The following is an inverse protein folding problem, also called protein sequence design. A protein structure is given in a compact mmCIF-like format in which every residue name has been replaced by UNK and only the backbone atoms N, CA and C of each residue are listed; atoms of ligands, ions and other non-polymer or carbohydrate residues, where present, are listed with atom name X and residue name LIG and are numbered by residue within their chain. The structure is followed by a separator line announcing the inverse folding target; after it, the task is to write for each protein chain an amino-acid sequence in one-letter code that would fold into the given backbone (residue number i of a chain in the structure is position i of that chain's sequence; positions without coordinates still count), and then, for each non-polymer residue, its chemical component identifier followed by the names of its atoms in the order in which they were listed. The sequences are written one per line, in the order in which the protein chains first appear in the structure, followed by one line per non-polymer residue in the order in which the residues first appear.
data_IF_521664211412
#
_entry.id   IF_521664211412
#
_cell.length_a   1.000
_cell.length_b   1.000
_cell.length_c   1.000
_cell.angle_alpha   90.00
_cell.angle_beta   90.00
_cell.angle_gamma   90.00
#
_symmetry.space_group_name_H-M   'P 1'
#
loop_
_entity.id
_entity.type
_entity.pdbx_description
1 polymer ?
#
# COMPACT_ATOMS: atom_id res chain seq x y z
N UNK A 1 3.29 -16.45 3.39
CA UNK A 1 2.44 -16.74 2.49
C UNK A 1 1.97 -15.73 1.55
N UNK A 2 2.23 -15.43 0.51
CA UNK A 2 2.24 -14.59 -0.14
C UNK A 2 1.03 -13.61 -0.94
N UNK A 3 0.70 -13.45 0.20
CA UNK A 3 -1.13 -12.88 -0.35
C UNK A 3 -0.89 -11.21 -1.26
N UNK A 4 -0.92 -11.49 -2.52
CA UNK A 4 -0.60 -10.37 -3.21
C UNK A 4 -2.08 -9.68 -3.09
N UNK A 5 -1.46 -8.00 -3.44
CA UNK A 5 -2.56 -7.31 -2.40
C UNK A 5 -3.80 -6.98 -3.69
N UNK A 6 -5.13 -7.30 -3.57
CA UNK A 6 -6.12 -6.91 -4.94
C UNK A 6 -5.81 -5.86 -5.16
N UNK A 7 -5.60 -4.92 -4.65
CA UNK A 7 -5.25 -3.27 -4.98
C UNK A 7 -4.17 -3.34 -6.09
N UNK A 8 -2.79 -3.88 -5.69
CA UNK A 8 -1.67 -3.82 -6.96
C UNK A 8 -1.72 -5.28 -8.23
N UNK A 9 -2.88 -6.09 -7.68
CA UNK A 9 -3.44 -7.02 -9.31
C UNK A 9 -4.24 -5.83 -9.52
N UNK A 10 -5.30 -5.23 -9.49
CA UNK A 10 -5.66 -4.40 -10.07
C UNK A 10 -5.73 -3.26 -10.38
N UNK A 11 -4.13 -2.99 -10.46
CA UNK A 11 -3.59 -1.87 -11.22
C UNK A 11 -2.56 -2.35 -11.93
N UNK A 12 -1.96 -3.40 -11.88
CA UNK A 12 -1.43 -4.26 -12.74
C UNK A 12 -2.33 -4.74 -14.18
N UNK A 13 -3.25 -5.03 -13.49
CA UNK A 13 -4.20 -5.36 -14.64
C UNK A 13 -4.81 -3.95 -15.55
N UNK A 14 -4.81 -2.68 -14.92
CA UNK A 14 -5.37 -1.58 -15.53
C UNK A 14 -3.78 -1.20 -16.23
N UNK A 15 -2.53 -1.30 -16.06
CA UNK A 15 -1.16 -1.08 -16.62
C UNK A 15 -0.97 -1.49 -17.88
N UNK A 16 -1.86 -3.25 -17.74
CA UNK A 16 -1.40 -3.80 -19.00
C UNK A 16 -2.86 -3.86 -20.17
N UNK A 17 -3.86 -3.57 -19.66
CA UNK A 17 -4.47 -2.95 -20.73
C UNK A 17 -4.22 -1.89 -21.16
N UNK A 18 -3.93 -0.54 -20.59
CA UNK A 18 -3.40 0.37 -21.21
C UNK A 18 -1.75 -0.05 -22.31
N UNK A 19 -0.91 -0.98 -21.96
CA UNK A 19 -0.17 -1.11 -22.57
C UNK A 19 -0.89 -1.83 -23.68
N UNK A 20 -1.78 -2.76 -24.45
CA UNK A 20 -2.10 -3.51 -24.94
C UNK A 20 -2.69 -2.13 -25.80
N UNK A 21 -3.46 -1.54 -25.47
CA UNK A 21 -4.36 -0.35 -26.06
C UNK A 21 -3.38 0.27 -26.87
N UNK A 22 -2.05 0.99 -25.91
CA UNK A 22 -1.07 1.67 -26.99
C UNK A 22 -0.13 0.88 -27.70
N UNK A 23 -0.12 -0.64 -27.69
CA UNK A 23 0.59 -0.84 -28.93
C UNK A 23 -0.43 -1.70 -30.03
N UNK A 24 -1.56 -1.38 -30.00
CA UNK A 24 -2.54 -1.21 -30.99
C UNK A 24 -2.52 0.08 -31.57
N UNK A 25 -2.81 0.89 -30.71
CA UNK A 25 -2.42 2.65 -31.65
C UNK A 25 -1.16 2.78 -32.34
N UNK A 26 0.01 2.20 -31.58
CA UNK A 26 1.55 2.41 -32.08
C UNK A 26 1.22 1.22 -33.39
N UNK A 27 1.18 0.74 -33.69
CA UNK A 27 0.64 -0.11 -35.24
C UNK A 27 1.30 -1.86 -35.02
N UNK A 28 1.61 -1.68 -33.53
CA UNK A 28 1.73 -3.39 -32.72
C UNK A 28 0.98 -4.13 -32.69
N UNK A 29 0.32 -4.75 -33.34
CA UNK A 29 -0.96 -5.79 -32.87
C UNK A 29 -0.34 -7.02 -32.64
N UNK A 30 0.63 -7.34 -32.85
CA UNK A 30 1.41 -8.53 -32.60
C UNK A 30 1.53 -8.96 -30.63
N UNK A 31 2.36 -7.64 -30.44
CA UNK A 31 2.30 -7.51 -28.72
C UNK A 31 1.34 -7.35 -28.03
N UNK A 32 -0.23 -6.43 -28.81
CA UNK A 32 -1.22 -6.84 -27.82
C UNK A 32 -2.26 -7.94 -27.91
N UNK A 33 -1.62 -8.93 -28.86
CA UNK A 33 -2.84 -10.25 -28.82
C UNK A 33 -1.64 -11.13 -27.52
N UNK A 34 -0.59 -10.74 -27.43
CA UNK A 34 0.55 -11.60 -26.73
C UNK A 34 0.22 -11.14 -25.26
N UNK A 35 -0.45 -10.05 -24.94
CA UNK A 35 -0.98 -9.93 -23.84
C UNK A 35 -2.14 -10.13 -23.17
N UNK A 36 -2.82 -10.56 -23.87
CA UNK A 36 -4.29 -10.98 -23.65
C UNK A 36 -4.59 -12.51 -22.51
N UNK A 37 -3.82 -13.36 -23.08
CA UNK A 37 -3.69 -14.46 -22.12
C UNK A 37 -3.07 -13.77 -20.64
N UNK A 38 -2.28 -12.81 -20.72
CA UNK A 38 -1.87 -12.30 -19.42
C UNK A 38 -3.21 -11.17 -18.50
N UNK A 39 -3.78 -10.34 -19.18
CA UNK A 39 -4.73 -9.84 -18.73
C UNK A 39 -5.74 -10.91 -18.12
N UNK A 40 -5.97 -11.94 -19.19
CA UNK A 40 -7.53 -13.46 -18.65
C UNK A 40 -6.65 -13.09 -16.92
N UNK A 41 -5.55 -13.75 -17.26
CA UNK A 41 -4.85 -14.89 -15.86
C UNK A 41 -4.99 -13.73 -14.85
N UNK A 42 -4.34 -12.27 -14.60
CA UNK A 42 -4.83 -10.99 -13.90
C UNK A 42 -6.42 -10.89 -13.60
N UNK A 43 -7.10 -11.21 -14.44
CA UNK A 43 -8.69 -10.97 -14.10
C UNK A 43 -9.24 -12.30 -13.58
N UNK A 44 -8.57 -13.35 -13.88
CA UNK A 44 -9.08 -14.41 -12.72
C UNK A 44 -8.50 -14.35 -11.36
N UNK A 45 -6.99 -13.85 -11.05
CA UNK A 45 -6.67 -13.78 -9.82
C UNK A 45 -7.28 -12.73 -9.57
N UNK A 46 -7.63 -11.69 -9.93
CA UNK A 46 -8.14 -10.52 -9.31
C UNK A 46 -9.87 -11.08 -8.80
N UNK A 47 -10.47 -11.75 -9.18
CA UNK A 47 -11.65 -12.13 -9.22
C UNK A 47 -11.65 -13.14 -8.10
N UNK A 48 -10.63 -13.94 -8.00
CA UNK A 48 -10.46 -15.21 -7.01
C UNK A 48 -9.81 -14.30 -5.88
N UNK A 49 -8.95 -13.42 -5.77
CA UNK A 49 -8.81 -12.29 -4.58
C UNK A 49 -10.04 -11.60 -4.16
N UNK A 50 -11.17 -11.15 -4.81
CA UNK A 50 -11.96 -10.29 -4.38
C UNK A 50 -12.84 -11.37 -3.73
N UNK A 51 -13.38 -12.76 -4.37
CA UNK A 51 -13.82 -13.59 -3.90
C UNK A 51 -13.67 -14.26 -1.89
N UNK A 52 -12.44 -14.50 -2.53
CA UNK A 52 -11.92 -14.65 -1.03
C UNK A 52 -12.21 -13.58 -0.06
N UNK A 53 -12.14 -12.25 -0.51
CA UNK A 53 -12.84 -11.25 0.25
C UNK A 53 -14.12 -11.16 0.44
N UNK A 54 -14.56 -11.48 -0.28
CA UNK A 54 -16.59 -11.37 -0.39
C UNK A 54 -16.83 -12.92 0.98
N UNK A 55 -16.24 -14.01 0.50
CA UNK A 55 -16.38 -14.97 1.91
C UNK A 55 -15.82 -14.68 3.21
N UNK A 56 -15.25 -13.58 3.59
CA UNK A 56 -15.23 -13.05 4.78
C UNK A 56 -16.36 -12.53 5.34
N UNK A 57 -17.38 -12.15 4.82
CA UNK A 57 -18.87 -11.28 5.17
C UNK A 57 -19.71 -12.22 5.26
N UNK A 58 -19.79 -13.26 5.36
CA UNK A 58 -20.90 -14.24 5.42
C UNK A 58 -20.92 -15.15 6.31
N UNK A 59 -22.24 -14.73 7.57
CA UNK A 59 -22.44 -15.33 8.94
C UNK A 59 -22.43 -16.64 8.66
N UNK A 60 -22.23 -18.08 9.06
CA UNK A 60 -22.64 -19.36 9.60
C UNK A 60 -23.48 -19.63 8.61
N UNK A 61 -23.21 -20.42 7.42
CA UNK A 61 -23.93 -22.00 7.27
C UNK A 61 -22.75 -23.00 6.76
N UNK A 62 -23.07 -24.36 7.38
CA UNK A 62 -21.89 -25.57 7.31
C UNK A 62 -21.63 -26.55 6.03
N UNK A 63 -20.13 -27.19 5.91
CA UNK A 63 -20.23 -27.94 5.36
C UNK A 63 -20.18 -28.00 3.53
N UNK A 64 -18.61 -28.21 3.02
CA UNK A 64 -18.67 -29.48 2.80
C UNK A 64 -17.14 -29.41 2.46
N UNK A 65 -16.44 -30.89 2.88
CA UNK A 65 -15.34 -31.72 3.22
C UNK A 65 -14.50 -31.40 2.37
N UNK A 66 -13.07 -30.27 2.44
CA UNK A 66 -11.85 -31.55 1.66
C UNK A 66 -10.81 -31.92 2.82
N UNK A 67 -10.54 -32.72 3.58
CA UNK A 67 -9.66 -33.09 4.82
C UNK A 67 -8.90 -32.81 4.37
N UNK A 68 -7.77 -31.98 5.16
CA UNK A 68 -5.99 -31.11 5.13
C UNK A 68 -5.88 -33.23 5.36
N UNK A 69 -4.64 -33.61 4.08
CA UNK A 69 -4.10 -34.78 4.14
C UNK A 69 -2.63 -34.53 5.52
N UNK A 70 -2.68 -35.21 6.47
CA UNK A 70 -2.20 -35.36 7.39
C UNK A 70 -0.27 -35.10 7.44
N UNK A 71 0.04 -34.16 7.92
CA UNK A 71 0.99 -34.03 8.01
C UNK A 71 1.96 -34.06 10.09
N UNK A 72 2.19 -34.97 10.46
CA UNK A 72 2.40 -35.63 11.82
C UNK A 72 2.71 -34.51 12.55
N UNK A 73 3.01 -33.40 11.96
CA UNK A 73 4.08 -32.42 12.88
C UNK A 73 3.53 -31.15 13.32
N UNK A 74 2.82 -30.47 12.45
CA UNK A 74 2.63 -28.87 11.84
C UNK A 74 1.83 -28.47 12.64
N UNK A 75 0.82 -28.49 13.63
CA UNK A 75 -0.08 -27.93 14.25
C UNK A 75 0.09 -27.32 15.86
N UNK A 76 0.53 -28.25 16.78
CA UNK A 76 1.41 -28.03 18.14
C UNK A 76 2.25 -27.01 18.10
N UNK A 77 3.21 -27.70 17.29
CA UNK A 77 4.41 -26.83 16.78
C UNK A 77 4.25 -25.30 16.24
N UNK A 78 3.21 -25.07 15.79
CA UNK A 78 2.80 -23.85 15.30
C UNK A 78 2.39 -22.98 16.28
N UNK A 79 1.42 -23.32 16.98
CA UNK A 79 0.92 -22.59 18.25
C UNK A 79 1.93 -22.56 19.08
N UNK A 80 2.90 -23.20 19.53
CA UNK A 80 3.97 -22.91 20.57
C UNK A 80 4.81 -21.76 19.80
N UNK A 81 5.10 -21.92 18.44
CA UNK A 81 5.96 -20.56 17.80
C UNK A 81 4.96 -19.24 17.53
N UNK A 82 3.83 -19.79 17.53
CA UNK A 82 3.33 -18.60 17.35
C UNK A 82 2.40 -17.73 18.85
N UNK A 83 2.96 -18.57 19.79
CA UNK A 83 2.64 -17.98 20.75
C UNK A 83 4.17 -17.38 21.63
N UNK A 84 5.23 -17.80 21.08
CA UNK A 84 6.29 -17.18 21.20
C UNK A 84 6.89 -15.66 20.25
N UNK A 85 6.34 -16.21 19.39
CA UNK A 85 6.30 -14.94 18.87
C UNK A 85 5.33 -13.79 18.72
N UNK A 86 4.11 -13.88 19.30
CA UNK A 86 3.11 -12.97 20.27
C UNK A 86 3.87 -12.47 21.35
N UNK A 87 4.74 -13.13 22.61
CA UNK A 87 4.96 -13.20 23.43
C UNK A 87 6.55 -12.01 23.27
N UNK A 88 7.41 -12.12 22.10
CA UNK A 88 8.22 -11.67 21.85
C UNK A 88 7.92 -10.09 21.38
N UNK A 89 6.67 -10.14 20.58
CA UNK A 89 5.98 -8.91 19.84
C UNK A 89 5.50 -7.49 21.10
N UNK A 90 5.38 -8.19 22.52
CA UNK A 90 4.73 -7.61 23.55
C UNK A 90 5.73 -7.05 24.50
N UNK A 91 7.26 -7.06 24.15
CA UNK A 91 8.23 -6.39 24.80
C UNK A 91 8.75 -5.66 24.55
N UNK A 92 8.66 -5.07 22.83
CA UNK A 92 8.83 -4.47 22.06
C UNK A 92 8.42 -3.05 22.24
N UNK A 93 7.36 -2.42 22.52
CA UNK A 93 6.63 -1.38 22.71
C UNK A 93 7.40 -0.65 23.90
N UNK A 94 7.58 -1.48 24.95
CA UNK A 94 7.61 -0.71 26.28
C UNK A 94 9.27 0.33 26.56
N UNK A 95 9.80 -0.02 25.56
CA UNK A 95 11.32 0.03 25.66
C UNK A 95 11.59 1.07 25.09
N UNK A 96 11.19 1.79 24.10
CA UNK A 96 11.23 2.92 23.28
C UNK A 96 11.49 4.17 24.00
N UNK A 97 13.00 5.25 23.64
CA UNK A 97 13.01 6.65 24.56
C UNK A 97 12.19 7.40 24.11
N UNK A 98 11.54 8.75 24.82
CA UNK A 98 10.43 9.56 24.61
C UNK A 98 10.33 10.23 23.36
N UNK A 99 11.54 10.58 22.75
CA UNK A 99 11.57 10.70 21.33
C UNK A 99 11.34 10.18 20.14
N UNK A 100 11.12 8.92 20.32
CA UNK A 100 10.87 8.06 19.02
C UNK A 100 9.35 7.58 19.00
N UNK A 101 8.32 8.37 19.71
CA UNK A 101 7.10 7.80 19.84
C UNK A 101 6.22 9.01 19.08
N UNK A 102 5.43 8.42 18.02
CA UNK A 102 5.35 9.04 16.63
C UNK A 102 4.35 10.43 16.96
N UNK A 103 4.70 11.20 17.39
CA UNK A 103 4.35 12.79 18.02
C UNK A 103 4.15 13.32 16.24
N UNK A 104 3.05 13.54 15.84
CA UNK A 104 2.35 14.36 14.97
C UNK A 104 3.06 14.37 13.44
N UNK A 105 2.43 13.95 12.51
CA UNK A 105 2.47 14.07 11.03
C UNK A 105 2.08 15.61 10.88
N UNK A 106 1.67 16.17 11.52
CA UNK A 106 1.25 18.12 11.60
C UNK A 106 2.87 18.34 11.63
N UNK A 107 3.28 18.16 13.06
CA UNK A 107 4.49 19.03 12.88
C UNK A 107 5.50 18.53 12.02
N UNK A 108 5.74 17.37 11.81
CA UNK A 108 6.19 17.19 10.37
C UNK A 108 6.12 17.74 8.87
N UNK A 109 4.86 18.32 8.60
CA UNK A 109 4.15 18.58 7.71
C UNK A 109 4.43 20.07 8.04
N UNK A 110 4.36 20.91 9.04
CA UNK A 110 5.01 22.36 9.81
C UNK A 110 6.33 22.00 9.40
N UNK A 111 7.37 21.45 9.72
CA UNK A 111 8.66 21.45 9.69
C UNK A 111 8.94 21.48 8.23
N UNK A 112 8.32 21.12 7.07
CA UNK A 112 9.00 20.38 5.72
C UNK A 112 8.50 21.83 5.57
N UNK A 113 7.37 22.60 5.66
CA UNK A 113 6.92 23.75 5.07
C UNK A 113 8.11 25.40 5.53
N UNK A 114 8.42 25.14 6.97
CA UNK A 114 9.57 25.66 7.40
C UNK A 114 10.82 25.95 6.27
N UNK A 115 10.97 24.62 6.26
CA UNK A 115 12.50 23.98 5.68
C UNK A 115 12.33 24.59 4.21
N UNK A 116 11.06 24.62 3.51
CA UNK A 116 10.77 24.71 1.98
C UNK A 116 10.97 26.56 2.11
N UNK A 117 10.24 26.99 2.82
CA UNK A 117 10.75 29.00 3.21
C UNK A 117 11.58 28.94 3.60
N UNK A 118 13.04 28.20 4.41
CA UNK A 118 14.26 28.11 4.47
C UNK A 118 15.08 28.12 3.53
N UNK A 119 14.22 27.51 1.80
CA UNK A 119 15.37 27.69 0.74
C UNK A 119 15.79 26.26 0.87
N UNK A 120 15.44 25.09 1.57
CA UNK A 120 16.02 23.89 1.46
C UNK A 120 15.20 23.41 0.29
N UNK A 121 15.90 22.35 -0.23
CA UNK A 121 15.41 22.21 -2.14
C UNK A 121 14.63 20.82 -1.07
N UNK A 122 13.84 20.47 -2.17
CA UNK A 122 12.32 19.60 -1.87
C UNK A 122 12.97 17.93 -1.68
N UNK A 123 14.26 17.81 -2.29
CA UNK A 123 15.59 16.68 -2.19
C UNK A 123 15.90 16.64 -0.69
N UNK A 124 16.14 17.49 -0.69
CA UNK A 124 17.15 17.51 0.83
C UNK A 124 15.83 17.56 1.80
N UNK A 125 15.22 17.89 1.77
CA UNK A 125 14.31 17.72 3.25
C UNK A 125 13.03 16.23 2.30
N UNK A 126 12.94 15.54 1.82
CA UNK A 126 12.50 13.98 1.48
C UNK A 126 13.57 13.32 2.02
N UNK A 127 15.03 13.82 1.94
CA UNK A 127 16.11 12.71 2.40
C UNK A 127 16.12 13.23 4.43
N UNK A 128 16.16 14.24 4.59
CA UNK A 128 16.26 14.97 6.46
C UNK A 128 15.11 13.96 6.91
N UNK A 129 13.75 13.99 5.83
CA UNK A 129 12.30 13.86 6.52
C UNK A 129 11.87 12.48 6.33
N UNK A 130 12.28 11.41 5.92
CA UNK A 130 11.98 10.50 5.39
C UNK A 130 10.93 10.36 4.06
N UNK A 131 10.24 11.02 3.67
CA UNK A 131 9.27 11.53 3.04
C UNK A 131 9.73 11.08 1.77
N UNK A 132 8.83 11.26 0.92
CA UNK A 132 9.01 11.46 -0.73
C UNK A 132 9.08 12.79 -1.35
N UNK A 133 9.61 12.91 -2.31
CA UNK A 133 9.52 14.32 -2.94
C UNK A 133 8.12 14.35 -3.63
N UNK A 134 7.28 13.60 -3.52
CA UNK A 134 6.10 14.01 -4.08
C UNK A 134 4.97 14.37 -2.56
N UNK A 135 4.99 13.61 -1.77
CA UNK A 135 4.48 14.21 -0.61
C UNK A 135 5.18 15.36 -0.24
N UNK A 136 6.76 15.61 0.05
CA UNK A 136 7.28 17.17 -0.16
C UNK A 136 6.37 18.23 -0.71
N UNK A 137 6.56 17.86 -1.91
CA UNK A 137 5.77 18.97 -3.50
C UNK A 137 4.06 19.16 -2.66
N UNK A 138 3.51 18.25 -2.28
CA UNK A 138 2.14 17.99 -2.00
C UNK A 138 2.14 19.10 -0.75
N UNK A 139 3.05 18.62 0.35
CA UNK A 139 2.68 19.50 1.59
C UNK A 139 2.90 21.44 1.44
N UNK A 140 4.35 21.24 0.38
CA UNK A 140 3.82 23.03 0.17
C UNK A 140 3.55 23.44 -0.71
N UNK A 141 2.50 22.58 -2.10
CA UNK A 141 1.59 23.37 -2.44
C UNK A 141 0.32 23.78 -1.56
N UNK A 142 0.00 22.52 -0.92
CA UNK A 142 -1.08 22.49 0.24
C UNK A 142 -1.04 24.11 0.73
N UNK A 143 0.32 24.36 1.62
CA UNK A 143 0.63 25.64 2.26
C UNK A 143 -0.39 26.76 1.33
N UNK A 144 0.87 26.76 -0.39
CA UNK A 144 0.83 27.90 -0.51
C UNK A 144 -0.84 27.73 -1.14
N UNK A 145 -1.27 27.43 -1.56
CA UNK A 145 -2.93 27.15 -1.71
C UNK A 145 -3.66 27.76 -0.78
N UNK A 146 -3.39 27.84 0.61
CA UNK A 146 -4.33 28.33 2.05
C UNK A 146 -3.47 29.55 2.42
N UNK A 147 -1.95 29.93 1.71
CA UNK A 147 -1.95 31.34 2.07
C UNK A 147 -2.31 32.49 1.01
N UNK A 148 -2.56 31.94 -0.24
CA UNK A 148 -3.12 32.38 -1.44
C UNK A 148 -4.62 32.56 -0.69
N UNK A 149 -5.32 31.30 -0.31
CA UNK A 149 -7.05 31.69 -0.05
C UNK A 149 -7.20 32.87 1.26
N UNK A 150 -6.21 32.80 2.23
CA UNK A 150 -6.46 33.65 3.27
C UNK A 150 -6.50 34.78 2.52
N UNK A 151 -5.15 35.07 1.33
CA UNK A 151 -4.78 36.34 1.25
C UNK A 151 -6.68 37.32 0.29
N UNK A 152 -7.48 36.28 -0.13
CA UNK A 152 -8.45 36.64 -1.42
C UNK A 152 -9.48 37.36 0.18
N UNK A 153 -9.86 36.58 0.96
CA UNK A 153 -10.59 36.73 1.76
C UNK A 153 -10.36 38.11 3.00
N UNK A 154 -9.60 39.06 2.53
CA UNK A 154 -9.11 39.76 3.52
C UNK A 154 -9.09 41.18 2.46
N UNK A 155 -9.79 41.12 1.57
CA UNK A 155 -9.60 42.17 0.75
C UNK A 155 -11.26 42.93 0.35
#
# INVERSE_FOLDING_TARGET
MNSISSVLLSDTLKLIQLARETARVQGQPEQAEKLKPVVDQLKTLAEGANQAKAAAVQPKTPAQSIAPSGGILAQDDFKTLLSAVQKSQNQTTSNLPPGLRATSNLERNQMVVSMANGGMSALDIARQMGMTLDEVNMVIRLNQKSTDNRKEVSA
#
